data_IF_975275581716
#
_entry.id   IF_975275581716
#
_cell.length_a   1.000
_cell.length_b   1.000
_cell.length_c   1.000
_cell.angle_alpha   90.00
_cell.angle_beta   90.00
_cell.angle_gamma   90.00
#
_symmetry.space_group_name_H-M   'P 1'
#
loop_
_entity.id
_entity.type
_entity.pdbx_description
1 polymer ?
#
# COMPACT_ATOMS: atom_id res chain seq x y z
N UNK A 1 18.49 7.47 -8.91
CA UNK A 1 16.67 7.60 -8.30
C UNK A 1 16.52 6.06 -7.93
N UNK A 2 16.73 5.40 -6.97
CA UNK A 2 17.16 4.18 -6.57
C UNK A 2 15.78 3.57 -6.75
N UNK A 3 15.38 2.47 -7.40
CA UNK A 3 14.24 1.46 -7.71
C UNK A 3 14.93 0.10 -6.97
N UNK A 4 13.55 -0.19 -6.18
CA UNK A 4 13.50 -1.92 -6.15
C UNK A 4 12.34 -2.48 -6.58
N UNK A 5 12.62 -3.58 -6.91
CA UNK A 5 11.90 -4.74 -7.67
C UNK A 5 12.06 -5.49 -6.67
N UNK A 6 11.11 -6.54 -6.07
CA UNK A 6 10.28 -7.74 -5.85
C UNK A 6 9.45 -8.39 -6.41
N UNK A 7 9.46 -9.75 -6.50
CA UNK A 7 8.70 -10.42 -6.93
C UNK A 7 8.62 -12.11 -5.95
N UNK A 8 7.64 -12.71 -6.10
CA UNK A 8 6.85 -13.38 -5.00
C UNK A 8 5.91 -14.54 -5.93
N UNK A 9 6.04 -16.36 -5.70
CA UNK A 9 4.87 -16.83 -6.54
C UNK A 9 4.18 -17.08 -5.07
N UNK A 10 2.95 -16.87 -5.24
CA UNK A 10 1.68 -17.01 -4.26
C UNK A 10 0.28 -17.69 -4.49
N UNK A 11 -0.26 -18.47 -3.50
CA UNK A 11 -1.23 -19.30 -3.60
C UNK A 11 -2.78 -18.51 -3.83
N UNK A 12 -2.54 -17.19 -4.14
CA UNK A 12 -3.74 -16.16 -4.49
C UNK A 12 -3.75 -15.83 -5.85
N UNK A 13 -5.47 -15.78 -6.22
CA UNK A 13 -5.43 -14.85 -7.72
C UNK A 13 -5.58 -13.54 -7.50
N UNK A 14 -4.68 -13.00 -8.86
CA UNK A 14 -4.58 -11.59 -9.15
C UNK A 14 -5.39 -10.68 -8.24
N UNK A 15 -7.04 -10.61 -8.47
CA UNK A 15 -7.75 -10.01 -7.76
C UNK A 15 -7.72 -10.10 -6.00
N UNK A 16 -7.16 -11.23 -5.20
CA UNK A 16 -7.00 -11.70 -4.04
C UNK A 16 -5.85 -10.19 -4.29
N UNK A 17 -4.93 -10.62 -4.50
CA UNK A 17 -3.54 -9.83 -4.20
C UNK A 17 -3.85 -8.24 -4.60
N UNK A 18 -4.69 -7.94 -5.40
CA UNK A 18 -4.95 -6.91 -5.93
C UNK A 18 -5.50 -6.11 -4.25
N UNK A 19 -7.06 -6.71 -4.28
CA UNK A 19 -7.96 -6.03 -3.39
C UNK A 19 -7.05 -6.10 -2.08
N UNK A 20 -5.97 -6.93 -1.82
CA UNK A 20 -5.02 -6.83 -0.45
C UNK A 20 -3.76 -5.80 -0.52
N UNK A 21 -3.68 -5.20 -1.65
CA UNK A 21 -2.71 -4.33 -1.81
C UNK A 21 -3.43 -3.04 -2.08
N UNK A 22 -4.53 -2.89 -2.36
CA UNK A 22 -5.62 -1.67 -2.35
C UNK A 22 -6.10 -1.31 -1.28
N UNK A 23 -6.44 -1.97 -0.04
CA UNK A 23 -6.95 -1.94 1.05
C UNK A 23 -5.66 -1.46 1.90
N UNK A 24 -5.52 -0.16 1.81
CA UNK A 24 -4.59 0.86 2.09
C UNK A 24 -4.63 1.04 3.58
N UNK A 25 -5.89 1.09 4.12
CA UNK A 25 -6.36 1.24 5.67
C UNK A 25 -6.44 0.42 6.62
N UNK A 26 -6.18 -1.02 5.99
CA UNK A 26 -6.20 -1.88 6.67
C UNK A 26 -4.90 -2.44 6.63
N UNK A 27 -3.67 -1.88 6.27
CA UNK A 27 -1.72 -1.81 6.43
C UNK A 27 -1.32 -2.08 8.15
N UNK A 28 -2.41 -0.78 8.59
CA UNK A 28 -1.43 -1.28 10.31
C UNK A 28 -1.75 -2.25 10.88
N UNK A 29 -3.15 -3.35 10.42
CA UNK A 29 -3.31 -4.32 10.74
C UNK A 29 -2.80 -5.33 10.67
N UNK A 30 -1.84 -5.74 9.67
CA UNK A 30 -0.45 -7.18 9.18
C UNK A 30 0.54 -6.48 8.59
N UNK A 31 0.77 -5.32 8.80
CA UNK A 31 1.89 -4.95 8.46
C UNK A 31 2.50 -3.97 9.57
N UNK A 32 3.66 -4.81 10.18
CA UNK A 32 4.13 -4.46 11.50
C UNK A 32 5.12 -2.94 11.86
N UNK A 33 5.57 -2.65 10.49
CA UNK A 33 5.98 -1.73 10.94
C UNK A 33 5.46 -0.41 10.29
N UNK A 34 4.40 -0.30 10.28
CA UNK A 34 3.12 0.20 9.73
C UNK A 34 2.51 0.91 10.81
N UNK A 35 2.61 2.04 11.34
CA UNK A 35 2.36 2.65 12.46
C UNK A 35 0.67 2.68 12.33
N UNK A 36 0.09 3.90 11.50
CA UNK A 36 -0.72 4.35 11.11
C UNK A 36 -1.37 4.85 9.51
N UNK A 37 -2.39 4.86 8.81
CA UNK A 37 -2.94 4.96 7.65
C UNK A 37 -3.51 6.43 7.60
N UNK A 38 -3.42 7.85 6.97
CA UNK A 38 -4.18 8.01 6.88
C UNK A 38 -4.84 8.51 5.02
N UNK A 39 -5.95 7.78 5.15
CA UNK A 39 -6.72 8.25 3.62
C UNK A 39 -7.21 9.91 3.29
N UNK A 40 -6.35 9.88 2.23
CA UNK A 40 -6.44 11.62 1.88
C UNK A 40 -7.81 11.23 0.63
N UNK A 41 -7.99 10.49 0.05
CA UNK A 41 -8.84 10.72 -0.92
C UNK A 41 -8.49 8.80 -2.07
N UNK A 42 -9.76 8.37 -2.37
CA UNK A 42 -9.98 6.75 -2.65
C UNK A 42 -11.17 7.74 -3.72
N UNK A 43 -11.07 6.91 -5.28
CA UNK A 43 -11.78 7.03 -6.49
C UNK A 43 -11.55 5.26 -6.86
N UNK A 44 -12.57 5.06 -7.71
CA UNK A 44 -12.09 4.22 -8.71
C UNK A 44 -10.66 3.90 -9.59
N UNK A 45 -10.27 4.77 -9.89
CA UNK A 45 -8.64 4.93 -10.47
C UNK A 45 -7.50 5.51 -9.56
N UNK A 46 -8.00 5.68 -8.51
CA UNK A 46 -6.73 6.67 -7.57
C UNK A 46 -7.14 6.45 -6.42
N UNK A 47 -6.08 6.81 -5.39
CA UNK A 47 -5.60 6.70 -3.94
C UNK A 47 -4.24 7.30 -3.53
N UNK A 48 -5.49 8.35 -2.79
CA UNK A 48 -3.72 9.15 -2.21
C UNK A 48 -4.34 9.09 -0.65
N UNK A 49 -3.07 8.66 0.23
CA UNK A 49 -2.91 8.16 1.29
C UNK A 49 -1.55 8.58 2.04
N UNK A 50 -1.53 8.83 3.17
CA UNK A 50 -0.22 9.00 3.96
C UNK A 50 -0.07 7.70 4.89
N UNK A 51 0.97 7.08 4.94
CA UNK A 51 1.45 5.96 5.50
C UNK A 51 2.85 6.43 6.25
N UNK A 52 2.25 5.94 8.36
CA UNK A 52 3.06 6.27 8.71
C UNK A 52 4.00 4.92 9.74
N UNK A 53 5.55 5.01 8.90
CA UNK A 53 6.26 4.01 9.25
C UNK A 53 7.15 4.07 10.87
N UNK A 54 7.30 2.88 11.70
CA UNK A 54 8.04 3.15 12.54
C UNK A 54 8.50 1.71 12.89
N UNK A 55 10.01 1.87 13.08
CA UNK A 55 10.44 0.79 13.95
C UNK A 55 11.70 1.26 14.62
N UNK A 56 11.91 0.78 15.95
CA UNK A 56 13.81 0.83 16.63
C UNK A 56 13.80 2.24 17.15
N UNK A 57 12.25 3.26 17.50
CA UNK A 57 12.51 3.92 17.53
C UNK A 57 12.99 5.83 16.25
N UNK A 58 12.85 5.23 15.63
CA UNK A 58 12.69 5.74 14.19
C UNK A 58 11.54 5.55 14.02
N UNK A 59 10.97 6.97 13.23
CA UNK A 59 9.49 7.55 12.87
C UNK A 59 9.57 8.28 11.41
N UNK A 60 8.76 7.60 10.26
CA UNK A 60 8.65 8.52 9.19
C UNK A 60 7.52 8.35 8.81
N UNK A 61 7.22 9.20 7.76
CA UNK A 61 6.07 9.15 7.00
C UNK A 61 6.03 9.65 5.48
N UNK A 62 5.70 9.22 4.24
CA UNK A 62 5.34 9.81 3.17
C UNK A 62 3.69 9.78 2.63
N UNK A 63 3.66 10.49 1.73
CA UNK A 63 2.68 10.75 1.20
C UNK A 63 2.49 9.41 -0.24
N UNK A 64 1.78 8.68 -0.88
CA UNK A 64 1.38 8.16 -2.02
C UNK A 64 -0.12 8.51 -2.65
N UNK A 65 0.41 8.82 -3.75
CA UNK A 65 -0.56 9.15 -4.87
C UNK A 65 -0.75 8.00 -5.74
N UNK A 66 -1.45 7.04 -5.73
CA UNK A 66 -1.30 5.81 -6.81
C UNK A 66 -2.22 5.40 -7.60
N UNK A 67 -2.46 5.19 -8.89
CA UNK A 67 -2.75 4.89 -9.90
C UNK A 67 -3.63 3.41 -9.97
N UNK A 68 -4.85 3.25 -10.15
CA UNK A 68 -5.53 1.81 -10.59
C UNK A 68 -6.43 1.62 -11.37
N UNK A 69 -6.25 0.38 -12.00
CA UNK A 69 -6.84 -0.15 -12.88
C UNK A 69 -6.99 -1.68 -12.03
N UNK A 70 -8.42 -1.91 -11.84
CA UNK A 70 -9.21 -2.85 -11.25
C UNK A 70 -8.81 -4.24 -11.83
N UNK A 71 -8.36 -4.82 -10.41
CA UNK A 71 -7.87 -6.31 -10.99
C UNK A 71 -6.77 -6.58 -11.58
N UNK A 72 -5.74 -5.43 -12.09
CA UNK A 72 -5.07 -5.44 -12.81
C UNK A 72 -3.45 -4.81 -12.31
N UNK A 73 -3.68 -3.44 -12.48
CA UNK A 73 -2.72 -3.46 -11.71
C UNK A 73 -2.77 -2.23 -10.61
N UNK A 74 -1.51 -1.67 -9.75
CA UNK A 74 -1.38 -0.12 -8.86
C UNK A 74 -0.56 0.11 -8.70
N UNK A 75 0.48 1.26 -9.22
CA UNK A 75 1.63 2.28 -8.96
C UNK A 75 1.48 3.11 -8.15
#
# INVERSE_FOLDING_TARGET
MIRIHKTALVPYTARDMFALANDVAAYPKFLPWCKSVTLHSQTDSKVVATIRMGSAGLEKSFKTSNTIKPDEWIE
#
